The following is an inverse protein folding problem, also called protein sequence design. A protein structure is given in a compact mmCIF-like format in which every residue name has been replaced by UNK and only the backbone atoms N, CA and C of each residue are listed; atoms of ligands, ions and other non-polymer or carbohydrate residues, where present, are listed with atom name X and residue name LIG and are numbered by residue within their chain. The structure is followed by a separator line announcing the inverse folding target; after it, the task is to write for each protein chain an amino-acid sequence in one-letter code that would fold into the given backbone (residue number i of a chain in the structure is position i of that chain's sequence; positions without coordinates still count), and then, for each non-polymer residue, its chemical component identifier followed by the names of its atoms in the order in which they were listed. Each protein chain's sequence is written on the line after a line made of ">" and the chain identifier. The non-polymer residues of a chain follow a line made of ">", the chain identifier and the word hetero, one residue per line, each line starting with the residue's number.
data_IF_534363938373
#
_entry.id   IF_534363938373
#
_cell.length_a   1.000
_cell.length_b   1.000
_cell.length_c   1.000
_cell.angle_alpha   90.00
_cell.angle_beta   90.00
_cell.angle_gamma   90.00
#
_symmetry.space_group_name_H-M   'P 1'
#
loop_
_entity.id
_entity.type
_entity.pdbx_description
1 polymer ?
#
# COMPACT_ATOMS: atom_id res chain seq x y z
N UNK A 1 19.08 -8.52 22.15
CA UNK A 1 20.41 -8.18 21.26
C UNK A 1 20.22 -8.57 20.03
N UNK A 2 20.19 -10.01 19.61
CA UNK A 2 20.12 -10.04 18.76
C UNK A 2 19.40 -10.15 17.35
N UNK A 3 18.14 -9.34 17.61
CA UNK A 3 17.73 -8.66 16.92
C UNK A 3 18.05 -7.76 16.05
N UNK A 4 18.81 -6.66 17.46
CA UNK A 4 19.32 -5.18 16.61
C UNK A 4 20.81 -5.44 15.38
N UNK A 5 21.33 -6.40 16.06
CA UNK A 5 22.43 -7.00 14.78
C UNK A 5 22.05 -7.20 13.61
N UNK A 6 21.08 -7.96 13.77
CA UNK A 6 20.35 -8.64 11.85
C UNK A 6 20.12 -6.81 11.52
N UNK A 7 19.56 -5.78 12.04
CA UNK A 7 18.75 -4.64 11.44
C UNK A 7 20.40 -3.86 11.30
N UNK A 8 21.25 -3.78 12.03
CA UNK A 8 22.36 -3.04 11.79
C UNK A 8 23.13 -3.84 10.15
N UNK A 9 23.45 -5.39 10.24
CA UNK A 9 23.99 -5.96 9.01
C UNK A 9 23.00 -5.55 8.01
N UNK A 10 21.87 -5.48 7.82
CA UNK A 10 20.92 -4.98 6.69
C UNK A 10 21.17 -3.83 6.60
N UNK A 11 21.03 -2.61 7.40
CA UNK A 11 21.89 -1.18 6.87
C UNK A 11 23.46 -1.37 6.62
N UNK A 12 24.13 -2.03 7.15
CA UNK A 12 25.83 -2.30 6.54
C UNK A 12 25.49 -2.67 5.17
N UNK A 13 25.12 -3.59 4.28
CA UNK A 13 24.85 -4.31 3.16
C UNK A 13 24.37 -2.97 2.19
N UNK A 14 23.45 -2.55 2.35
CA UNK A 14 23.19 -1.12 1.30
C UNK A 14 24.08 -0.38 1.03
N UNK A 15 25.19 0.05 2.01
CA UNK A 15 26.55 0.91 2.24
C UNK A 15 27.04 0.32 1.19
N UNK A 16 27.39 -0.95 0.41
CA UNK A 16 28.25 -1.78 -0.09
C UNK A 16 27.67 -1.42 -1.61
N UNK A 17 26.25 -1.41 -2.13
CA UNK A 17 25.77 -0.61 -3.16
C UNK A 17 26.44 0.51 -3.71
N UNK A 18 26.94 1.50 -3.03
CA UNK A 18 27.46 2.91 -3.50
C UNK A 18 28.67 3.01 -4.14
N UNK A 19 29.49 1.99 -4.48
CA UNK A 19 31.08 2.15 -4.95
C UNK A 19 30.49 1.79 -6.37
N UNK A 20 29.72 1.31 -7.04
CA UNK A 20 29.08 1.22 -8.36
C UNK A 20 28.54 2.63 -9.27
N UNK A 21 29.03 3.63 -9.09
CA UNK A 21 29.20 5.06 -9.09
C UNK A 21 29.39 5.14 -10.90
N UNK A 22 29.64 4.03 -11.32
CA UNK A 22 29.52 4.52 -13.18
C UNK A 22 29.05 4.75 -13.78
N UNK A 23 28.77 6.36 -14.15
CA UNK A 23 27.99 7.01 -15.30
C UNK A 23 26.71 6.10 -15.63
N UNK A 24 25.61 5.82 -14.55
CA UNK A 24 24.80 4.99 -15.24
C UNK A 24 23.34 6.07 -15.51
N UNK A 25 23.32 5.88 -16.64
CA UNK A 25 21.94 6.61 -17.21
C UNK A 25 20.31 6.97 -16.63
N UNK A 26 19.59 7.95 -16.60
CA UNK A 26 18.25 8.33 -15.96
C UNK A 26 17.81 6.77 -16.04
N UNK A 27 16.83 6.47 -14.61
CA UNK A 27 16.01 5.56 -14.79
C UNK A 27 15.09 5.05 -15.43
N UNK A 28 14.17 6.47 -16.17
CA UNK A 28 13.97 6.76 -17.34
C UNK A 28 15.00 7.27 -18.22
N UNK A 29 15.21 6.60 -19.54
CA UNK A 29 16.37 6.98 -20.16
C UNK A 29 15.55 8.10 -20.52
N UNK A 30 16.05 9.32 -20.56
CA UNK A 30 15.81 10.36 -21.05
C UNK A 30 16.71 10.38 -22.47
N UNK A 31 16.61 9.17 -22.72
CA UNK A 31 17.14 9.80 -24.85
C UNK A 31 15.72 10.64 -24.72
N UNK A 32 16.34 11.56 -25.43
CA UNK A 32 15.80 12.91 -25.95
C UNK A 32 14.40 12.56 -26.88
N UNK A 33 14.03 11.42 -26.98
CA UNK A 33 12.87 10.85 -28.10
C UNK A 33 11.76 10.28 -26.82
N UNK A 34 12.01 10.26 -25.45
CA UNK A 34 10.82 9.85 -24.72
C UNK A 34 10.21 10.74 -23.68
N UNK A 35 9.09 11.05 -23.30
CA UNK A 35 8.73 12.08 -22.98
C UNK A 35 8.44 11.93 -21.17
N UNK A 36 7.96 12.69 -20.02
CA UNK A 36 8.40 12.63 -18.94
C UNK A 36 7.23 12.08 -18.19
N UNK A 37 6.12 11.68 -19.14
CA UNK A 37 5.06 11.15 -18.16
C UNK A 37 3.99 10.18 -19.20
N UNK A 38 2.95 9.58 -18.64
CA UNK A 38 2.78 8.08 -19.41
C UNK A 38 1.40 7.99 -18.61
N UNK A 39 0.78 6.92 -19.16
CA UNK A 39 -0.15 6.34 -18.09
C UNK A 39 0.29 4.61 -17.60
N UNK A 40 -0.13 4.45 -16.40
CA UNK A 40 0.21 3.61 -15.71
C UNK A 40 -1.14 2.62 -14.59
N UNK A 41 -0.73 1.26 -15.06
CA UNK A 41 -1.99 0.58 -14.75
C UNK A 41 -0.65 -0.64 -13.45
N UNK A 42 -1.88 -0.78 -12.61
CA UNK A 42 -1.32 -1.69 -11.42
C UNK A 42 -2.29 -2.83 -10.72
N UNK A 43 -1.97 -3.45 -11.91
CA UNK A 43 -3.57 -4.97 -10.98
C UNK A 43 -2.46 -5.45 -9.57
N UNK A 44 -3.05 -6.21 -8.72
CA UNK A 44 -2.44 -6.87 -7.60
C UNK A 44 -3.78 -7.66 -7.12
N UNK A 45 -3.16 -7.96 -6.01
CA UNK A 45 -3.87 -8.48 -4.71
C UNK A 45 -3.73 -7.85 -3.21
N UNK A 46 -4.80 -8.17 -2.83
CA UNK A 46 -4.59 -7.47 -1.46
C UNK A 46 -4.82 -8.73 0.11
N UNK A 47 -4.40 -8.82 1.29
CA UNK A 47 -4.40 -9.23 2.41
C UNK A 47 -4.56 -8.42 3.47
N UNK A 48 -5.24 -8.79 4.06
CA UNK A 48 -5.25 -7.93 6.02
C UNK A 48 -5.50 -9.09 6.53
N UNK A 49 -4.14 -8.81 6.96
CA UNK A 49 -3.21 -9.77 8.40
C UNK A 49 -4.07 -8.63 9.32
N UNK A 50 -4.35 -9.37 10.37
CA UNK A 50 -4.56 -8.89 11.77
C UNK A 50 -4.44 -9.87 12.85
N UNK A 51 -3.70 -9.00 13.66
CA UNK A 51 -3.18 -9.98 15.28
C UNK A 51 -4.66 -10.63 15.42
N UNK A 52 -4.10 -11.65 16.77
CA UNK A 52 -5.55 -12.27 17.60
C UNK A 52 -5.32 -10.99 18.73
N UNK A 53 -7.15 -10.54 19.36
CA UNK A 53 -6.90 -9.59 19.77
C UNK A 53 -8.07 -10.03 21.44
N UNK A 54 -7.83 -9.40 22.56
CA UNK A 54 -8.42 -10.03 23.60
C UNK A 54 -8.91 -8.75 24.21
N UNK A 55 -9.93 -8.54 24.55
CA UNK A 55 -10.74 -7.32 25.46
C UNK A 55 -11.73 -7.67 26.89
N UNK A 56 -12.14 -6.57 26.73
CA UNK A 56 -13.21 -7.02 27.99
C UNK A 56 -14.30 -5.82 27.27
N UNK A 57 -15.75 -6.25 26.82
CA UNK A 57 -16.75 -5.67 26.11
C UNK A 57 -17.40 -4.46 27.35
N UNK A 58 -17.63 -5.20 28.26
CA UNK A 58 -18.44 -4.71 29.31
C UNK A 58 -17.81 -4.89 30.87
N UNK A 59 -17.96 -4.21 31.47
CA UNK A 59 -17.22 -4.47 32.73
C UNK A 59 -18.62 -3.34 33.75
N UNK A 60 -19.22 -4.04 34.61
CA UNK A 60 -19.65 -3.47 36.23
C UNK A 60 -19.79 -4.51 37.05
N UNK A 61 -20.06 -3.79 38.66
CA UNK A 61 -20.01 -5.00 39.43
C UNK A 61 -21.08 -6.16 39.62
N UNK A 62 -21.54 -6.35 38.70
CA UNK A 62 -22.21 -7.37 38.22
C UNK A 62 -22.30 -8.66 36.99
N UNK A 63 -21.59 -7.91 36.07
CA UNK A 63 -21.86 -8.46 34.76
C UNK A 63 -20.23 -7.94 34.44
N UNK A 64 -18.95 -8.91 33.81
CA UNK A 64 -18.45 -9.17 33.26
C UNK A 64 -17.88 -9.35 32.02
N UNK A 65 -18.07 -9.26 30.54
CA UNK A 65 -18.15 -9.76 29.28
C UNK A 65 -16.79 -9.44 28.53
N UNK A 66 -15.88 -10.75 28.54
CA UNK A 66 -14.65 -10.48 27.97
C UNK A 66 -14.44 -11.66 26.33
N UNK A 67 -13.76 -10.83 25.75
CA UNK A 67 -13.63 -11.73 24.31
C UNK A 67 -12.40 -11.92 23.69
N UNK A 68 -12.37 -12.48 23.23
CA UNK A 68 -11.16 -13.47 22.54
C UNK A 68 -11.77 -13.42 21.49
N UNK A 69 -11.07 -12.78 20.36
CA UNK A 69 -11.05 -12.30 18.56
C UNK A 69 -9.97 -13.16 17.83
N UNK A 70 -9.86 -13.60 16.90
CA UNK A 70 -9.23 -14.56 16.01
C UNK A 70 -9.45 -14.23 14.78
N UNK A 71 -8.74 -13.23 14.43
CA UNK A 71 -8.97 -12.54 13.03
C UNK A 71 -8.06 -13.33 11.96
N UNK A 72 -8.77 -13.72 10.59
CA UNK A 72 -8.00 -14.70 9.53
C UNK A 72 -8.60 -13.30 8.15
N UNK A 73 -7.06 -13.08 7.82
CA UNK A 73 -7.05 -12.03 6.62
C UNK A 73 -7.76 -12.75 5.52
N UNK A 74 -8.59 -12.79 4.44
CA UNK A 74 -8.23 -13.56 2.82
C UNK A 74 -8.08 -12.16 1.86
N UNK A 75 -7.59 -13.06 1.20
CA UNK A 75 -7.00 -12.52 0.14
C UNK A 75 -8.28 -11.72 -1.01
N UNK A 76 -7.96 -10.40 -1.01
CA UNK A 76 -8.88 -9.70 -2.44
C UNK A 76 -8.04 -9.42 -3.43
N UNK A 77 -8.48 -8.43 -3.86
CA UNK A 77 -7.86 -8.17 -5.30
C UNK A 77 -8.19 -6.40 -5.62
N UNK A 78 -7.03 -5.91 -6.16
CA UNK A 78 -6.68 -4.46 -6.41
C UNK A 78 -6.46 -4.08 -7.80
N UNK A 79 -6.71 -2.82 -8.55
CA UNK A 79 -5.95 -2.25 -9.61
C UNK A 79 -6.22 -0.29 -9.39
N UNK A 80 -4.62 -0.23 -9.33
CA UNK A 80 -4.34 1.07 -9.71
C UNK A 80 -4.14 1.84 -11.17
N UNK A 81 -4.96 2.56 -11.47
CA UNK A 81 -4.86 3.07 -12.75
C UNK A 81 -5.06 3.94 -12.91
N UNK A 82 -4.11 5.06 -13.70
CA UNK A 82 -3.52 6.36 -13.65
C UNK A 82 -2.13 6.80 -14.52
N UNK A 83 -1.61 8.12 -14.07
CA UNK A 83 -1.07 8.90 -14.70
C UNK A 83 0.23 9.00 -13.80
N UNK A 84 1.72 9.03 -14.36
CA UNK A 84 2.83 8.76 -13.91
C UNK A 84 4.01 10.39 -14.79
N UNK A 85 4.69 11.04 -13.47
CA UNK A 85 5.61 11.69 -14.14
C UNK A 85 6.69 11.74 -13.41
N UNK A 86 7.93 11.62 -14.44
CA UNK A 86 9.58 11.54 -14.31
C UNK A 86 9.75 13.04 -14.25
N UNK A 87 10.60 13.47 -13.49
CA UNK A 87 11.88 14.49 -13.42
C UNK A 87 12.75 14.46 -14.11
N UNK A 88 13.50 15.09 -14.96
CA UNK A 88 14.78 15.34 -15.46
C UNK A 88 15.87 14.98 -14.84
N UNK A 89 16.03 16.28 -13.65
CA UNK A 89 16.84 15.97 -12.39
C UNK A 89 16.53 16.34 -10.87
N UNK A 90 15.87 15.34 -10.50
CA UNK A 90 15.51 14.72 -9.18
C UNK A 90 16.53 14.29 -8.29
N UNK A 91 16.70 15.27 -6.95
CA UNK A 91 17.51 14.69 -6.11
C UNK A 91 16.81 13.88 -5.23
N UNK A 92 15.87 14.10 -4.89
CA UNK A 92 15.37 13.26 -3.52
C UNK A 92 13.88 12.50 -4.62
N UNK A 93 12.75 13.02 -5.12
CA UNK A 93 11.83 12.29 -6.13
C UNK A 93 11.93 12.21 -7.44
N UNK A 94 12.14 11.04 -8.03
CA UNK A 94 12.66 10.72 -9.18
C UNK A 94 11.59 10.80 -10.26
N UNK A 95 10.58 9.98 -9.85
CA UNK A 95 9.04 10.23 -10.04
C UNK A 95 8.15 10.14 -9.31
N UNK A 96 7.01 10.90 -9.91
CA UNK A 96 5.21 10.61 -9.22
C UNK A 96 4.37 9.68 -9.70
N UNK A 97 3.38 9.30 -8.99
CA UNK A 97 2.43 8.90 -9.65
C UNK A 97 1.59 8.96 -9.01
N UNK A 98 -0.42 9.23 -9.82
CA UNK A 98 -1.38 9.57 -9.59
C UNK A 98 -2.18 8.93 -10.22
N UNK A 99 -3.83 8.31 -9.21
CA UNK A 99 -4.76 8.35 -10.48
C UNK A 99 -5.86 7.68 -9.25
N UNK A 100 -6.97 6.75 -9.54
CA UNK A 100 -7.85 6.11 -9.16
C UNK A 100 -7.20 4.60 -8.88
N UNK A 101 -7.57 4.24 -7.46
CA UNK A 101 -7.94 3.02 -7.18
C UNK A 101 -9.34 2.11 -7.08
N UNK A 102 -9.55 0.90 -7.29
CA UNK A 102 -10.44 0.14 -6.68
C UNK A 102 -9.78 -0.80 -5.82
N UNK A 103 -10.47 -1.44 -4.64
CA UNK A 103 -9.74 -2.27 -4.21
C UNK A 103 -10.67 -3.00 -2.83
N UNK A 104 -10.80 -4.63 -2.99
CA UNK A 104 -11.52 -6.00 -2.38
C UNK A 104 -10.63 -5.77 -1.10
N UNK A 105 -11.28 -5.64 -0.05
CA UNK A 105 -10.52 -5.72 1.15
C UNK A 105 -11.60 -7.19 1.74
N UNK A 106 -11.26 -8.33 2.19
CA UNK A 106 -12.00 -9.16 3.10
C UNK A 106 -10.88 -9.61 3.64
N UNK A 107 -11.82 -10.13 4.73
CA UNK A 107 -11.67 -11.08 6.09
C UNK A 107 -12.18 -11.54 7.13
N UNK A 108 -12.26 -12.46 7.90
CA UNK A 108 -12.99 -13.00 9.00
C UNK A 108 -12.35 -12.77 10.47
N UNK A 109 -13.31 -12.76 11.37
CA UNK A 109 -13.12 -12.81 12.77
C UNK A 109 -13.72 -14.06 13.27
N UNK A 110 -13.30 -14.62 13.89
CA UNK A 110 -13.99 -15.84 14.95
C UNK A 110 -14.05 -14.94 16.49
N UNK A 111 -14.77 -15.12 16.93
CA UNK A 111 -15.01 -14.11 18.43
C UNK A 111 -15.62 -15.22 19.50
N UNK A 112 -15.02 -15.70 20.29
CA UNK A 112 -15.27 -15.86 21.60
C UNK A 112 -15.61 -15.18 22.59
N UNK A 113 -17.28 -14.92 22.69
CA UNK A 113 -17.33 -14.23 24.37
C UNK A 113 -17.69 -14.85 25.48
N UNK A 114 -16.72 -14.54 26.34
CA UNK A 114 -16.93 -15.15 28.41
C UNK A 114 -17.66 -14.72 28.79
N UNK A 115 -19.18 -14.65 29.61
CA UNK A 115 -19.41 -13.83 30.26
C UNK A 115 -19.74 -14.08 32.11
N UNK A 116 -19.51 -13.48 32.64
CA UNK A 116 -19.79 -13.30 34.27
C UNK A 116 -20.89 -12.75 35.14
N UNK A 117 -21.66 -13.46 35.19
CA UNK A 117 -22.91 -12.40 35.88
C UNK A 117 -23.10 -12.77 37.17
N UNK A 118 -22.96 -12.13 37.92
CA UNK A 118 -23.41 -11.96 39.81
C UNK A 118 -22.10 -13.14 40.15
N UNK A 119 -21.24 -13.27 39.88
CA UNK A 119 -20.20 -13.94 40.07
C UNK A 119 -20.13 -15.80 39.57
N UNK A 120 -21.25 -15.92 38.95
CA UNK A 120 -21.31 -17.14 37.77
C UNK A 120 -21.64 -17.11 36.73
N UNK A 121 -20.18 -18.19 36.10
CA UNK A 121 -19.76 -18.18 34.53
C UNK A 121 -21.51 -18.29 33.91
N UNK A 122 -21.55 -17.68 32.76
CA UNK A 122 -22.65 -18.19 31.83
C UNK A 122 -22.04 -18.96 30.53
N UNK A 123 -22.56 -19.77 30.10
CA UNK A 123 -21.98 -20.00 28.40
C UNK A 123 -21.41 -18.99 27.13
N UNK A 124 -20.44 -19.55 26.79
CA UNK A 124 -19.87 -19.06 25.63
C UNK A 124 -20.74 -18.72 24.88
N UNK A 125 -20.33 -17.32 24.23
CA UNK A 125 -20.88 -17.64 22.75
C UNK A 125 -20.12 -17.24 21.43
N UNK A 126 -20.15 -18.09 20.45
CA UNK A 126 -19.32 -18.27 19.64
C UNK A 126 -20.14 -17.47 17.99
N UNK A 127 -19.16 -16.40 18.12
CA UNK A 127 -19.44 -15.58 16.32
C UNK A 127 -18.21 -16.02 15.29
N UNK A 128 -18.99 -16.01 14.26
CA UNK A 128 -18.05 -15.33 12.68
C UNK A 128 -18.53 -14.33 12.39
N UNK A 129 -17.91 -13.41 11.80
CA UNK A 129 -17.99 -12.43 11.33
C UNK A 129 -17.18 -12.57 10.58
N UNK A 130 -17.68 -12.25 8.46
CA UNK A 130 -16.96 -11.81 7.63
C UNK A 130 -17.28 -10.57 7.04
N UNK A 131 -16.00 -10.17 6.43
CA UNK A 131 -16.16 -8.66 5.50
C UNK A 131 -15.80 -9.14 3.85
N UNK A 132 -16.35 -8.50 2.87
CA UNK A 132 -15.72 -8.66 1.56
C UNK A 132 -16.51 -7.53 0.96
N UNK A 133 -15.66 -6.03 1.51
CA UNK A 133 -15.83 -4.36 1.22
C UNK A 133 -15.29 -3.83 -0.58
N UNK A 134 -15.82 -3.41 -1.06
CA UNK A 134 -15.64 -2.69 -2.47
C UNK A 134 -15.26 -1.06 -2.27
N UNK A 135 -14.10 -1.19 -2.54
CA UNK A 135 -13.28 0.16 -2.22
C UNK A 135 -12.96 1.17 -3.71
N UNK A 136 -13.56 2.16 -3.44
CA UNK A 136 -13.19 3.40 -4.68
C UNK A 136 -12.35 4.33 -4.25
N UNK A 137 -11.35 4.80 -4.49
CA UNK A 137 -10.37 5.61 -3.72
C UNK A 137 -9.42 6.50 -4.79
N UNK A 138 -8.78 7.12 -4.33
CA UNK A 138 -7.37 8.05 -5.10
C UNK A 138 -6.55 7.91 -4.70
N UNK A 139 -5.04 7.53 -5.45
CA UNK A 139 -3.90 7.05 -4.73
C UNK A 139 -2.69 8.64 -5.17
N UNK A 140 -1.67 8.57 -4.63
CA UNK A 140 -0.63 9.55 -5.14
C UNK A 140 0.69 8.75 -4.02
N UNK A 141 2.05 8.85 -4.88
CA UNK A 141 2.82 8.01 -4.67
C UNK A 141 4.51 9.00 -5.40
N UNK A 142 5.14 8.94 -4.44
CA UNK A 142 6.20 9.57 -4.43
C UNK A 142 7.13 9.32 -4.81
N UNK A 143 8.00 8.99 -5.72
CA UNK A 143 9.34 7.71 -5.63
C UNK A 143 10.88 7.75 -5.84
N UNK A 144 11.21 7.61 -4.89
CA UNK A 144 12.75 8.05 -5.08
C UNK A 144 13.13 6.35 -5.64
N UNK A 145 14.06 6.28 -6.63
CA UNK A 145 14.51 5.16 -6.98
C UNK A 145 16.08 5.08 -7.29
N UNK A 146 16.89 3.65 -6.78
CA UNK A 146 18.26 3.22 -6.86
C UNK A 146 18.82 2.99 -7.95
N UNK A 147 19.25 3.11 -9.09
CA UNK A 147 19.76 1.83 -9.69
C UNK A 147 20.72 1.20 -9.29
N UNK A 148 20.25 -0.55 -9.26
CA UNK A 148 20.83 -1.68 -9.23
C UNK A 148 21.62 -2.02 -10.09
N UNK A 149 21.03 -2.24 -11.49
CA UNK A 149 21.78 -2.45 -12.80
C UNK A 149 21.49 -1.52 -13.71
N UNK A 150 22.04 -1.89 -15.33
CA UNK A 150 21.79 -0.81 -16.11
C UNK A 150 20.30 -1.32 -16.34
N UNK A 151 19.32 -2.13 -16.45
CA UNK A 151 17.85 -1.95 -16.78
C UNK A 151 17.23 -1.90 -15.25
N UNK A 152 17.51 -2.13 -14.38
CA UNK A 152 17.34 -2.95 -13.25
C UNK A 152 17.09 -1.69 -12.09
N UNK A 153 16.03 -1.13 -11.46
CA UNK A 153 16.01 -0.38 -10.15
C UNK A 153 15.29 -0.67 -8.70
N UNK A 154 15.65 -0.46 -8.01
CA UNK A 154 15.04 -0.23 -6.59
C UNK A 154 13.82 1.18 -6.55
N UNK A 155 12.89 0.99 -6.51
CA UNK A 155 11.43 1.58 -5.77
C UNK A 155 11.22 1.81 -4.88
N UNK A 156 11.36 2.97 -3.94
CA UNK A 156 11.05 3.42 -2.52
C UNK A 156 9.59 5.00 -2.52
N UNK A 157 8.94 4.25 -2.37
CA UNK A 157 7.70 5.55 -2.43
C UNK A 157 7.22 5.43 -1.42
N UNK A 158 6.76 6.86 -0.63
CA UNK A 158 5.80 7.39 0.12
C UNK A 158 4.45 7.84 -0.78
N UNK A 159 3.48 7.23 0.24
CA UNK A 159 2.04 7.39 -0.99
C UNK A 159 1.26 8.12 0.12
N UNK A 160 0.37 8.27 -0.39
CA UNK A 160 -1.64 8.33 0.52
C UNK A 160 -2.40 7.75 -0.55
N UNK A 161 -3.46 7.03 0.12
CA UNK A 161 -4.67 6.77 -0.44
C UNK A 161 -5.65 7.31 0.38
N UNK A 162 -6.95 7.94 -0.61
CA UNK A 162 -8.00 8.22 0.02
C UNK A 162 -9.02 7.12 -0.65
N UNK A 163 -9.70 6.14 0.51
CA UNK A 163 -10.91 5.04 -0.37
C UNK A 163 -11.64 5.41 0.77
N UNK A 164 -12.90 4.83 -0.42
CA UNK A 164 -14.20 5.32 -0.20
C UNK A 164 -15.13 3.77 -0.25
N UNK A 165 -15.81 3.46 1.13
CA UNK A 165 -16.56 2.39 0.56
C UNK A 165 -17.70 2.27 -0.24
N UNK A 166 -17.89 1.58 -1.43
CA UNK A 166 -18.70 1.50 -2.20
C UNK A 166 -19.99 0.76 -2.16
N UNK A 167 -19.44 -0.94 -1.70
CA UNK A 167 -20.37 -1.90 -1.55
C UNK A 167 -19.66 -2.60 0.06
N UNK A 168 -20.34 -2.46 0.66
CA UNK A 168 -20.37 -3.24 1.62
C UNK A 168 -20.88 -4.76 1.86
N UNK A 169 -20.56 -6.21 1.62
CA UNK A 169 -20.51 -7.24 2.18
C UNK A 169 -20.18 -8.30 3.26
N UNK A 170 -21.27 -8.07 4.20
CA UNK A 170 -20.32 -8.31 5.70
C UNK A 170 -21.58 -9.10 6.22
N UNK A 171 -21.29 -10.41 6.27
CA UNK A 171 -21.89 -11.40 6.94
C UNK A 171 -21.78 -11.69 8.55
N UNK A 172 -23.01 -12.03 9.29
CA UNK A 172 -22.69 -12.98 10.34
C UNK A 172 -23.31 -13.73 10.90
N UNK A 173 -22.73 -15.13 11.46
CA UNK A 173 -23.31 -16.37 12.03
C UNK A 173 -22.67 -16.82 13.39
N UNK A 174 -23.77 -16.32 14.00
CA UNK A 174 -23.26 -17.36 15.19
C UNK A 174 -24.62 -16.67 16.61
N UNK A 175 -24.50 -17.06 17.79
CA UNK A 175 -24.96 -16.99 18.84
C UNK A 175 -25.28 -14.92 19.01
N UNK A 176 -26.54 -14.70 19.15
CA UNK A 176 -27.15 -13.26 18.92
C UNK A 176 -25.89 -12.39 19.73
N UNK A 177 -25.57 -11.41 19.01
CA UNK A 177 -24.05 -10.34 19.81
C UNK A 177 -24.49 -9.84 20.59
N UNK A 178 -23.55 -9.75 21.86
CA UNK A 178 -24.33 -8.78 23.07
C UNK A 178 -24.03 -7.40 22.64
N UNK A 179 -23.05 -7.20 21.53
CA UNK A 179 -22.97 -5.62 21.01
C UNK A 179 -22.53 -5.89 19.92
N UNK A 180 -23.16 -4.87 19.38
CA UNK A 180 -22.76 -4.70 17.51
C UNK A 180 -21.33 -4.14 17.16
N UNK A 181 -21.17 -4.98 16.32
CA UNK A 181 -19.68 -5.25 15.97
C UNK A 181 -18.98 -3.69 15.16
N UNK A 182 -17.60 -3.02 16.02
CA UNK A 182 -17.18 -2.00 14.93
C UNK A 182 -16.70 -2.36 13.66
N UNK A 183 -17.77 -1.11 12.95
CA UNK A 183 -17.66 -1.07 11.45
C UNK A 183 -16.54 -0.06 11.11
N UNK A 184 -15.80 0.14 9.84
CA UNK A 184 -14.81 0.78 9.18
C UNK A 184 -15.52 2.05 9.18
N UNK A 185 -14.89 3.67 8.97
CA UNK A 185 -15.56 4.35 8.80
C UNK A 185 -15.66 4.30 7.37
N UNK A 186 -16.72 5.09 6.32
CA UNK A 186 -16.75 4.94 4.78
C UNK A 186 -15.72 5.70 4.26
N UNK A 187 -14.98 6.60 4.70
CA UNK A 187 -13.77 7.23 3.67
C UNK A 187 -12.86 6.84 4.82
N UNK A 188 -11.53 6.10 4.46
CA UNK A 188 -10.45 6.42 4.83
C UNK A 188 -9.08 6.68 4.17
N UNK A 189 -8.45 7.45 4.84
CA UNK A 189 -6.95 8.43 4.05
C UNK A 189 -6.33 7.83 4.73
N UNK A 190 -4.90 7.08 4.06
CA UNK A 190 -3.98 6.50 4.57
C UNK A 190 -2.89 7.15 4.39
N UNK A 191 -1.44 6.76 4.87
CA UNK A 191 -0.11 7.09 4.36
C UNK A 191 0.40 5.26 4.45
N UNK A 192 0.97 5.56 3.28
CA UNK A 192 1.80 3.87 3.00
C UNK A 192 2.92 4.27 2.26
N UNK A 193 3.56 3.14 2.51
CA UNK A 193 5.01 2.96 1.98
C UNK A 193 4.68 2.02 1.16
N UNK A 194 5.66 2.15 -0.01
CA UNK A 194 5.72 1.04 -1.06
C UNK A 194 7.03 0.74 -1.12
N UNK A 195 7.67 -0.36 -1.77
CA UNK A 195 8.70 -0.54 -2.39
C UNK A 195 8.53 -1.59 -3.36
N UNK A 196 9.28 -1.58 -4.52
CA UNK A 196 9.47 -2.13 -5.47
C UNK A 196 10.80 -2.57 -6.33
N UNK A 197 11.13 -3.16 -6.94
CA UNK A 197 12.03 -3.62 -7.78
C UNK A 197 11.65 -3.49 -9.42
N UNK A 198 11.65 -2.14 -10.21
CA UNK A 198 11.70 -2.34 -11.45
C UNK A 198 12.63 -2.47 -12.41
N UNK A 199 12.32 -3.01 -13.21
CA UNK A 199 13.02 -3.38 -14.43
C UNK A 199 12.19 -2.82 -16.17
N UNK A 200 13.30 -2.24 -17.01
CA UNK A 200 12.69 -2.18 -18.25
C UNK A 200 12.59 -3.48 -19.24
N UNK A 201 11.38 -4.02 -18.93
CA UNK A 201 11.02 -5.04 -19.87
C UNK A 201 11.13 -4.95 -21.83
N UNK A 202 10.87 -3.22 -21.80
CA UNK A 202 11.02 -2.84 -23.07
C UNK A 202 11.33 -1.51 -23.73
N UNK A 203 11.76 -1.02 -24.81
CA UNK A 203 12.06 0.17 -25.33
C UNK A 203 10.84 1.09 -24.43
N UNK A 204 9.49 0.72 -24.49
CA UNK A 204 8.36 1.70 -24.12
C UNK A 204 7.59 1.52 -22.53
N UNK A 205 8.30 0.12 -22.05
CA UNK A 205 7.62 -0.99 -20.64
C UNK A 205 8.79 -0.37 -19.97
N UNK A 206 8.19 0.61 -18.57
CA UNK A 206 8.84 -0.43 -16.93
C UNK A 206 7.71 -1.42 -16.62
N UNK A 207 8.08 -2.20 -15.84
CA UNK A 207 7.49 -3.31 -15.13
C UNK A 207 8.16 -3.02 -13.07
N UNK A 208 7.22 -3.07 -12.50
CA UNK A 208 7.66 -2.45 -11.41
C UNK A 208 6.57 -3.61 -10.32
N UNK A 209 6.90 -4.61 -10.27
CA UNK A 209 6.47 -5.72 -9.07
C UNK A 209 7.07 -4.99 -7.44
N UNK A 210 5.56 -5.03 -6.89
CA UNK A 210 6.13 -3.65 -5.71
C UNK A 210 4.71 -4.35 -4.52
N UNK A 211 5.31 -4.29 -3.43
CA UNK A 211 4.99 -4.43 -1.91
C UNK A 211 4.58 -2.84 -1.24
N UNK A 212 3.26 -2.38 -0.89
CA UNK A 212 2.55 -1.31 -0.62
C UNK A 212 1.85 -2.21 1.44
N UNK A 213 1.87 -1.01 1.88
CA UNK A 213 1.60 -1.51 3.22
C UNK A 213 1.61 -0.49 4.08
N UNK A 214 0.29 0.11 5.03
CA UNK A 214 0.05 1.54 5.40
C UNK A 214 0.79 1.60 6.28
N UNK A 215 1.25 2.94 7.08
CA UNK A 215 1.66 3.42 8.04
C UNK A 215 1.60 4.06 9.40
N UNK A 216 0.33 4.87 8.21
CA UNK A 216 -0.65 6.06 9.34
C UNK A 216 -1.54 5.91 8.94
N UNK A 217 -2.79 5.79 9.49
CA UNK A 217 -4.18 6.40 9.20
C UNK A 217 -4.64 7.60 9.50
N UNK A 218 -5.13 8.57 8.74
CA UNK A 218 -4.82 10.05 8.88
C UNK A 218 -6.47 10.09 9.28
N UNK A 219 -7.41 9.66 8.65
CA UNK A 219 -8.97 9.67 8.43
C UNK A 219 -9.76 8.04 8.90
N UNK A 220 -9.66 7.14 9.70
CA UNK A 220 -10.06 8.09 10.79
C UNK A 220 -9.16 8.37 11.72
N UNK A 221 -8.61 8.66 12.46
CA UNK A 221 -7.52 8.85 13.15
C UNK A 221 -7.51 8.10 14.53
N UNK A 222 -6.82 6.91 13.95
CA UNK A 222 -6.06 5.57 15.10
C UNK A 222 -5.18 5.57 15.95
N UNK A 223 -4.96 7.16 16.48
CA UNK A 223 -3.99 7.18 17.46
C UNK A 223 -2.66 6.66 16.95
N UNK A 224 -2.38 7.20 15.59
CA UNK A 224 -0.87 6.41 14.92
C UNK A 224 -1.29 5.32 14.53
N UNK A 225 -2.49 4.58 14.61
CA UNK A 225 -2.50 2.98 13.74
C UNK A 225 -2.83 3.58 12.61
N UNK A 226 -2.55 2.44 11.82
CA UNK A 226 -2.56 2.46 10.21
C UNK A 226 -3.48 1.23 10.04
N UNK A 227 -4.64 1.17 10.41
CA UNK A 227 -5.55 0.07 10.45
C UNK A 227 -6.64 0.28 10.53
N UNK A 228 -7.04 -0.73 9.59
CA UNK A 228 -9.33 -0.63 9.69
C UNK A 228 -9.94 -1.62 10.69
N UNK A 229 -10.61 -0.85 11.17
CA UNK A 229 -11.24 -1.79 12.66
C UNK A 229 -12.54 -2.47 11.85
N UNK A 230 -12.34 -3.51 11.94
CA UNK A 230 -13.33 -4.08 11.74
C UNK A 230 -14.02 -5.31 12.68
N UNK A 231 -15.40 -5.39 13.24
CA UNK A 231 -15.32 -6.36 14.28
C UNK A 231 -14.75 -6.49 15.24
N UNK A 232 -14.33 -5.43 16.13
CA UNK A 232 -13.73 -4.90 17.20
C UNK A 232 -12.22 -5.89 16.99
N UNK A 233 -11.16 -5.80 15.61
CA UNK A 233 -10.37 -6.21 15.82
C UNK A 233 -9.40 -5.10 14.39
N UNK A 234 -8.10 -5.03 14.19
CA UNK A 234 -7.70 -3.58 13.44
C UNK A 234 -6.79 -4.57 12.18
N UNK A 235 -7.41 -4.99 11.41
CA UNK A 235 -6.54 -5.45 10.15
C UNK A 235 -5.64 -4.63 9.47
N UNK A 236 -4.88 -4.56 9.40
CA UNK A 236 -3.51 -4.03 8.37
C UNK A 236 -3.74 -4.68 6.92
N UNK A 237 -4.45 -3.95 5.91
CA UNK A 237 -4.09 -4.52 4.65
C UNK A 237 -2.28 -4.02 3.91
N UNK A 238 -2.11 -5.44 3.01
CA UNK A 238 -0.96 -5.70 2.79
C UNK A 238 -1.23 -5.43 0.80
N UNK A 239 -0.98 -4.82 0.60
CA UNK A 239 -1.02 -5.02 -1.16
C UNK A 239 0.14 -5.68 -1.71
N UNK A 240 0.17 -6.18 -2.84
CA UNK A 240 1.04 -7.13 -3.78
C UNK A 240 0.27 -6.74 -5.55
N UNK A 241 1.53 -5.92 -5.72
CA UNK A 241 1.45 -5.07 -7.47
C UNK A 241 2.39 -5.81 -8.65
N UNK A 242 1.83 -5.40 -9.57
CA UNK A 242 2.72 -5.78 -10.67
C UNK A 242 2.75 -3.62 -11.62
N UNK A 243 3.37 -3.12 -11.30
CA UNK A 243 2.95 -1.92 -11.98
C UNK A 243 3.56 -1.94 -13.39
N UNK A 244 2.64 -1.77 -14.76
CA UNK A 244 3.05 -1.08 -15.88
C UNK A 244 3.32 0.17 -16.25
N UNK A 245 4.41 0.93 -16.38
CA UNK A 245 4.19 2.29 -17.07
C UNK A 245 4.60 2.45 -18.28
N UNK A 246 3.66 3.36 -19.01
CA UNK A 246 3.88 3.27 -20.47
C UNK A 246 4.33 4.20 -20.49
N UNK A 247 5.47 4.06 -21.40
CA UNK A 247 6.41 5.25 -21.78
C UNK A 247 5.73 5.72 -23.03
N UNK A 248 5.75 7.49 -23.16
CA UNK A 248 5.87 7.78 -24.62
C UNK A 248 6.79 8.21 -25.53
N UNK A 249 7.00 8.27 -26.74
CA UNK A 249 7.84 9.02 -27.16
C UNK A 249 7.24 10.79 -27.68
N UNK A 250 8.91 11.42 -27.78
CA UNK A 250 8.75 12.67 -27.51
C UNK A 250 9.22 13.36 -28.70
N UNK A 251 8.77 13.31 -30.13
CA UNK A 251 8.88 13.54 -31.67
C UNK A 251 9.24 14.94 -32.10
N UNK A 252 8.84 15.65 -30.72
CA UNK A 252 9.15 17.25 -31.14
C UNK A 252 10.37 17.33 -30.06
N UNK A 253 11.60 17.44 -30.43
CA UNK A 253 12.89 18.12 -28.91
C UNK A 253 12.72 19.22 -29.16
N UNK A 254 11.63 20.08 -28.67
CA UNK A 254 11.42 22.16 -28.10
C UNK A 254 12.85 22.32 -26.97
N UNK A 255 13.87 21.43 -26.65
CA UNK A 255 14.84 22.01 -25.97
C UNK A 255 15.83 21.32 -26.14
N UNK A 256 15.96 20.49 -27.12
CA UNK A 256 17.40 20.35 -27.42
C UNK A 256 18.07 21.80 -28.14
N UNK A 257 19.33 22.26 -27.84
CA UNK A 257 19.96 23.47 -28.42
C UNK A 257 19.88 22.99 -29.53
N UNK A 258 19.34 23.94 -30.87
CA UNK A 258 19.84 24.13 -31.91
C UNK A 258 21.22 24.91 -32.27
N UNK A 259 22.18 24.24 -33.00
CA UNK A 259 23.13 24.84 -33.30
C UNK A 259 23.38 25.51 -34.20
N UNK A 260 22.80 27.12 -34.02
CA UNK A 260 22.89 28.59 -34.91
C UNK A 260 24.86 28.54 -35.03
N UNK A 261 25.33 27.63 -36.09
CA UNK A 261 26.45 27.90 -36.68
C UNK A 261 26.22 28.76 -37.88
N UNK A 262 27.34 29.46 -38.39
CA UNK A 262 27.16 30.50 -39.54
C UNK A 262 26.88 29.45 -40.96
N UNK A 263 25.67 29.76 -41.86
CA UNK A 263 25.58 29.19 -42.76
C UNK A 263 26.75 30.03 -43.91
N UNK A 264 27.63 28.75 -44.37
CA UNK A 264 28.57 28.96 -45.15
C UNK A 264 27.58 28.47 -46.62
N UNK A 265 26.86 29.50 -46.84
CA UNK A 265 25.84 29.33 -48.07
C UNK A 265 27.06 29.10 -49.48
N UNK A 266 27.10 27.73 -50.31
CA UNK A 266 27.53 27.47 -51.60
C UNK A 266 26.86 28.76 -52.60
#
# INVERSE_FOLDING_TARGET
>A
MKNILVIILFFLSIGSIAQMRKERGAIFPLDRELRNGGFMVAPGLTYTFAPKTNGTLIENDTLKTTYEANAKGKIGGFIHAGWFHSFENPSLIHFIDFGISYKLFRGETEETQSTVKNGTAQPDLMNTYSFSDHNLGLYFNATHSTHLSQNTFLSNSIGFNGDYILIEDREYSGDQPSLNPTTPDELTVQLHYKIGIGFRAFKKLLIVPSLETPILSIQPFENGKSTLSYFNNNYRPLLVSVQFYFLRDDPVNCSSPTYNGPDYGM
#
